data_IF_010506890804
#
_entry.id   IF_010506890804
#
_cell.length_a   1.000
_cell.length_b   1.000
_cell.length_c   1.000
_cell.angle_alpha   90.00
_cell.angle_beta   90.00
_cell.angle_gamma   90.00
#
_symmetry.space_group_name_H-M   'P 1'
#
loop_
_entity.id
_entity.type
_entity.pdbx_description
1 polymer ?
#
# COMPACT_ATOMS: atom_id res chain seq x y z
N UNK A 1 84.93 40.59 -12.88
CA UNK A 1 83.58 40.07 -13.28
C UNK A 1 82.78 38.78 -12.59
N UNK A 2 81.86 39.05 -12.56
CA UNK A 2 80.96 37.35 -11.70
C UNK A 2 80.89 37.72 -10.49
N UNK A 3 79.47 38.30 -10.19
CA UNK A 3 79.12 37.70 -8.47
C UNK A 3 77.90 38.21 -8.77
N UNK A 4 77.15 37.45 -9.27
CA UNK A 4 75.42 37.35 -9.65
C UNK A 4 74.78 35.64 -9.63
N UNK A 5 74.78 34.95 -8.67
CA UNK A 5 74.87 33.53 -8.64
C UNK A 5 73.56 33.18 -7.27
N UNK A 6 73.83 33.84 -6.21
CA UNK A 6 73.61 32.93 -5.06
C UNK A 6 72.05 33.70 -4.59
N UNK A 7 71.85 34.73 -5.23
CA UNK A 7 70.04 35.36 -4.86
C UNK A 7 69.33 34.69 -5.62
N UNK A 8 69.14 33.93 -6.47
CA UNK A 8 68.11 33.11 -7.08
C UNK A 8 68.18 31.86 -6.42
N UNK A 9 68.15 30.97 -5.54
CA UNK A 9 67.99 30.06 -4.58
C UNK A 9 67.35 29.76 -3.54
N UNK A 10 67.12 31.28 -2.56
CA UNK A 10 66.38 31.99 -1.66
C UNK A 10 64.92 31.77 -2.00
N UNK A 11 64.23 32.04 -3.25
CA UNK A 11 63.15 32.51 -4.15
C UNK A 11 62.58 31.15 -3.97
N UNK A 12 63.47 29.71 -4.28
CA UNK A 12 62.76 28.80 -4.84
C UNK A 12 62.68 27.75 -3.68
N UNK A 13 63.76 28.06 -2.30
CA UNK A 13 63.28 27.28 -0.94
C UNK A 13 61.68 27.87 -0.71
N UNK A 14 61.52 29.07 -0.82
CA UNK A 14 60.28 29.80 -0.35
C UNK A 14 58.97 29.43 -0.82
N UNK A 15 58.98 29.06 -2.28
CA UNK A 15 58.18 28.50 -3.47
C UNK A 15 58.12 27.23 -3.00
N UNK A 16 58.61 26.24 -2.18
CA UNK A 16 58.92 24.97 -2.50
C UNK A 16 58.25 24.93 -1.14
N UNK A 17 57.79 25.17 -0.15
CA UNK A 17 57.45 25.22 1.43
C UNK A 17 56.17 25.59 1.16
N UNK A 18 55.90 26.50 0.50
CA UNK A 18 54.78 26.94 -0.07
C UNK A 18 53.77 25.93 -0.67
N UNK A 19 54.12 25.58 -1.68
CA UNK A 19 53.81 24.23 -2.29
C UNK A 19 53.44 23.06 -1.55
N UNK A 20 54.27 22.91 -1.12
CA UNK A 20 54.65 21.53 0.05
C UNK A 20 53.45 22.16 1.60
N UNK A 21 53.67 22.94 1.85
CA UNK A 21 51.98 23.29 2.75
C UNK A 21 50.94 23.57 2.11
N UNK A 22 50.63 23.45 0.45
CA UNK A 22 48.93 23.21 0.26
C UNK A 22 48.77 22.41 -0.25
N UNK A 23 49.67 21.43 -0.91
CA UNK A 23 49.71 20.16 -1.25
C UNK A 23 49.19 18.89 0.21
N UNK A 24 49.96 19.49 1.22
CA UNK A 24 49.43 18.88 2.60
C UNK A 24 47.97 19.27 3.43
N UNK A 25 48.35 20.55 3.18
CA UNK A 25 46.78 21.24 3.44
C UNK A 25 45.51 20.71 2.78
N UNK A 26 45.71 20.62 1.55
CA UNK A 26 44.69 19.49 0.45
C UNK A 26 44.07 17.91 1.34
N UNK A 27 45.65 17.34 1.15
CA UNK A 27 45.96 16.20 1.66
C UNK A 27 45.10 16.07 3.16
N UNK A 28 44.96 17.21 3.98
CA UNK A 28 44.24 16.68 5.40
C UNK A 28 43.00 17.51 4.79
N UNK A 29 42.89 18.54 4.36
CA UNK A 29 41.70 18.70 3.89
C UNK A 29 40.33 17.34 3.34
N UNK A 30 41.05 17.08 2.19
CA UNK A 30 40.44 15.63 1.23
C UNK A 30 40.19 14.49 2.45
N UNK A 31 41.32 14.60 3.53
CA UNK A 31 41.28 13.11 4.25
C UNK A 31 40.22 13.69 5.42
N UNK A 32 39.74 14.60 5.99
CA UNK A 32 38.87 14.86 6.49
C UNK A 32 37.41 15.01 6.19
N UNK A 33 37.49 15.68 4.68
CA UNK A 33 36.38 15.81 3.98
C UNK A 33 35.37 14.69 3.68
N UNK A 34 36.08 13.53 2.96
CA UNK A 34 35.67 12.52 2.40
C UNK A 34 34.26 11.39 3.20
N UNK A 35 34.77 11.20 4.84
CA UNK A 35 33.87 10.45 5.33
C UNK A 35 32.92 11.17 5.99
N UNK A 36 33.16 12.78 5.77
CA UNK A 36 31.54 13.38 6.01
C UNK A 36 30.78 13.33 4.69
N UNK A 37 31.03 13.31 3.04
CA UNK A 37 30.34 13.51 2.18
C UNK A 37 29.51 11.45 2.14
N UNK A 38 30.43 10.57 2.90
CA UNK A 38 29.69 9.26 2.82
C UNK A 38 28.70 9.13 3.82
N UNK A 39 28.79 9.83 4.73
CA UNK A 39 27.88 9.53 5.79
C UNK A 39 26.83 10.68 5.44
N UNK A 40 26.63 11.60 4.61
CA UNK A 40 24.94 12.67 4.09
C UNK A 40 24.72 11.44 3.05
N UNK A 41 25.63 10.59 1.95
CA UNK A 41 24.97 9.74 0.83
C UNK A 41 24.14 8.39 1.60
N UNK A 42 24.59 7.81 2.62
CA UNK A 42 24.26 6.67 3.47
C UNK A 42 23.03 6.84 4.13
N UNK A 43 22.81 8.31 4.45
CA UNK A 43 21.52 8.36 5.62
C UNK A 43 20.76 9.22 4.22
N UNK A 44 21.19 9.81 3.20
CA UNK A 44 20.43 10.10 2.24
C UNK A 44 19.47 8.92 1.83
N UNK A 45 20.34 8.01 1.09
CA UNK A 45 19.68 6.46 0.61
C UNK A 45 18.30 5.61 2.07
N UNK A 46 18.94 5.69 2.89
CA UNK A 46 18.33 5.25 3.83
C UNK A 46 17.12 5.98 3.84
N UNK A 47 16.73 7.03 3.73
CA UNK A 47 15.42 7.88 3.83
C UNK A 47 14.97 7.39 2.47
N UNK A 48 15.56 7.45 1.03
CA UNK A 48 15.19 7.57 0.08
C UNK A 48 14.13 6.04 -0.18
N UNK A 49 15.36 4.83 0.29
CA UNK A 49 14.46 3.73 0.59
C UNK A 49 13.11 3.34 1.17
N UNK A 50 13.03 4.47 2.42
CA UNK A 50 12.18 4.19 3.49
C UNK A 50 10.84 5.16 2.99
N UNK A 51 10.83 5.88 1.91
CA UNK A 51 10.23 6.52 1.33
C UNK A 51 9.40 6.35 0.06
N UNK A 52 10.18 5.64 -0.31
CA UNK A 52 9.99 4.47 -1.73
C UNK A 52 8.93 3.06 -1.41
N UNK A 53 9.77 2.69 -0.39
CA UNK A 53 8.68 1.13 0.04
C UNK A 53 7.71 1.76 1.10
N UNK A 54 7.29 3.22 1.27
CA UNK A 54 6.35 3.59 2.02
C UNK A 54 4.74 4.40 1.15
N UNK A 55 5.63 4.80 -0.33
CA UNK A 55 4.67 4.90 -1.24
C UNK A 55 4.28 3.81 -2.02
N UNK A 56 5.02 2.79 -2.42
CA UNK A 56 4.74 1.61 -2.62
C UNK A 56 3.88 0.70 -1.95
N UNK A 57 4.46 0.82 -0.52
CA UNK A 57 3.16 0.12 0.41
C UNK A 57 1.83 1.13 0.52
N UNK A 58 1.23 2.28 0.16
CA UNK A 58 0.10 2.94 0.13
C UNK A 58 -0.53 2.81 -1.20
N UNK A 59 0.39 2.30 -2.49
CA UNK A 59 0.27 2.40 -4.02
C UNK A 59 0.13 0.35 -3.78
N UNK A 60 0.18 -0.22 -3.00
CA UNK A 60 0.01 -1.91 -2.87
C UNK A 60 -1.37 -1.99 -2.20
N UNK A 61 -1.51 -1.00 -1.32
CA UNK A 61 -2.94 -0.99 -0.54
C UNK A 61 -4.15 -0.66 -1.65
N UNK A 62 -3.80 0.05 -2.09
CA UNK A 62 -4.68 0.32 -3.03
C UNK A 62 -5.10 -0.70 -4.20
N UNK A 63 -4.08 -1.46 -4.26
CA UNK A 63 -4.15 -2.57 -5.78
C UNK A 63 -4.78 -3.84 -4.63
N UNK A 64 -4.70 -4.11 -3.42
CA UNK A 64 -5.04 -5.15 -2.69
C UNK A 64 -6.23 -5.15 -2.42
N UNK A 65 -6.46 -3.44 -2.27
CA UNK A 65 -8.39 -3.38 -2.20
C UNK A 65 -9.25 -3.69 -2.43
N UNK A 66 -9.06 -2.91 -3.69
CA UNK A 66 -9.39 -3.40 -5.10
C UNK A 66 -9.97 -5.13 -4.76
N UNK A 67 -9.00 -6.06 -4.65
CA UNK A 67 -9.09 -7.00 -5.21
C UNK A 67 -9.73 -7.93 -3.61
N UNK A 68 -9.95 -7.27 -2.65
CA UNK A 68 -10.23 -7.28 -1.55
C UNK A 68 -12.38 -7.53 -1.46
N UNK A 69 -12.28 -5.85 -2.35
CA UNK A 69 -13.63 -5.35 -2.84
C UNK A 69 -14.18 -6.42 -3.28
N UNK A 70 -13.54 -6.55 -4.90
CA UNK A 70 -13.79 -7.84 -5.65
C UNK A 70 -15.03 -9.27 -4.90
N UNK A 71 -14.15 -9.76 -3.87
CA UNK A 71 -14.70 -10.96 -3.20
C UNK A 71 -15.52 -10.29 -2.37
N UNK A 72 -15.50 -9.57 -0.93
CA UNK A 72 -16.11 -9.61 -0.14
C UNK A 72 -17.43 -7.98 -0.41
N UNK A 73 -17.43 -7.61 -1.21
CA UNK A 73 -18.34 -6.12 -1.41
C UNK A 73 -17.57 -4.51 -0.71
N UNK A 74 -18.15 -3.95 -0.80
CA UNK A 74 -18.05 -2.91 -0.07
C UNK A 74 -17.97 -2.88 1.86
N UNK A 75 -17.26 -2.74 2.36
CA UNK A 75 -17.51 -2.54 4.14
C UNK A 75 -17.85 -1.54 4.31
N UNK A 76 -18.73 -1.27 5.52
CA UNK A 76 -19.07 0.07 5.95
C UNK A 76 -18.23 0.62 7.00
N UNK A 77 -17.06 0.43 7.11
CA UNK A 77 -15.87 0.98 7.27
C UNK A 77 -14.41 0.45 6.72
N UNK A 78 -14.07 1.19 6.85
CA UNK A 78 -12.42 0.31 6.08
C UNK A 78 -11.15 -0.29 6.95
N UNK A 79 -11.99 0.16 8.42
CA UNK A 79 -11.10 -0.54 9.82
C UNK A 79 -11.81 -2.01 9.59
N UNK A 80 -12.62 -2.26 9.02
CA UNK A 80 -13.79 -3.74 9.49
C UNK A 80 -13.47 -4.48 8.76
N UNK A 81 -11.95 -4.29 7.16
CA UNK A 81 -11.33 -5.13 6.67
C UNK A 81 -10.45 -6.19 7.27
N UNK A 82 -11.03 -7.58 6.70
CA UNK A 82 -9.88 -8.76 7.47
C UNK A 82 -8.85 -8.49 6.82
N UNK A 83 -7.33 -8.48 7.82
CA UNK A 83 -5.97 -8.36 7.36
C UNK A 83 -5.77 -6.66 7.17
N UNK A 84 -6.98 -5.47 6.89
CA UNK A 84 -6.24 -4.52 6.74
C UNK A 84 -4.81 -3.99 6.76
N UNK A 85 -4.03 -4.46 8.01
CA UNK A 85 -2.87 -4.37 8.45
C UNK A 85 -1.88 -4.55 7.79
N UNK A 86 -2.45 -5.46 6.85
CA UNK A 86 -0.99 -6.17 5.99
C UNK A 86 -1.35 -6.17 4.76
N UNK A 87 -2.19 -5.08 4.52
CA UNK A 87 -1.95 -4.20 2.63
C UNK A 87 -1.17 -3.68 2.16
N UNK A 88 -0.88 -3.83 0.76
CA UNK A 88 0.65 -3.21 0.73
C UNK A 88 1.98 -3.28 1.03
N UNK A 89 2.10 -4.27 1.87
CA UNK A 89 3.32 -5.09 2.49
C UNK A 89 4.69 -5.73 1.38
N UNK A 90 3.63 -6.68 0.55
CA UNK A 90 4.19 -7.23 -0.30
C UNK A 90 5.22 -5.89 -1.17
N UNK A 91 4.37 -4.75 -1.89
CA UNK A 91 5.02 -3.89 -2.64
C UNK A 91 6.30 -3.14 -1.71
N UNK A 92 6.01 -2.93 -0.64
CA UNK A 92 6.98 -1.73 0.16
C UNK A 92 8.13 -3.00 0.50
N UNK A 93 8.24 -4.23 0.68
CA UNK A 93 8.94 -5.02 0.61
C UNK A 93 9.66 -4.95 -0.40
N UNK A 94 9.30 -5.37 -1.72
CA UNK A 94 9.91 -4.95 -3.46
C UNK A 94 10.59 -3.93 -3.62
N UNK A 95 10.42 -2.95 -2.69
CA UNK A 95 10.67 -1.88 -3.57
C UNK A 95 11.87 -0.84 -2.29
N UNK A 96 12.01 -1.67 -1.03
CA UNK A 96 12.56 -1.28 -0.14
C UNK A 96 13.96 -2.50 -0.72
N UNK A 97 13.80 -3.23 -1.15
CA UNK A 97 14.85 -4.31 -1.72
C UNK A 97 15.36 -3.40 -2.63
N UNK A 98 15.05 -3.16 -3.77
CA UNK A 98 15.43 -1.95 -4.93
C UNK A 98 15.91 -0.82 -4.23
N UNK A 99 15.99 -0.70 -3.01
CA UNK A 99 16.38 0.61 -2.86
C UNK A 99 17.56 -0.24 -1.80
N UNK A 100 18.06 -1.05 -1.67
CA UNK A 100 19.25 -1.86 -0.97
C UNK A 100 19.15 -1.81 0.46
N UNK A 101 17.50 -1.96 0.58
CA UNK A 101 17.26 -1.85 1.95
C UNK A 101 16.45 -3.24 2.82
N UNK A 102 16.63 -3.57 3.63
CA UNK A 102 15.34 -4.49 3.88
C UNK A 102 14.33 -3.64 5.25
N UNK A 103 13.03 -4.32 4.55
CA UNK A 103 11.87 -3.58 5.01
C UNK A 103 11.45 -4.59 7.05
N UNK A 104 11.70 -3.95 7.57
CA UNK A 104 12.13 -4.37 9.16
C UNK A 104 10.75 -4.47 9.87
N UNK A 105 9.74 -2.95 9.73
CA UNK A 105 8.62 -2.94 9.86
C UNK A 105 7.65 -2.41 9.19
N UNK A 106 6.54 -3.15 8.94
CA UNK A 106 4.77 -2.56 7.86
C UNK A 106 3.60 -2.64 8.46
N UNK A 107 3.44 -1.14 8.85
CA UNK A 107 1.73 -2.03 9.03
C UNK A 107 0.99 -0.48 8.08
N UNK A 108 -0.26 -1.16 7.71
CA UNK A 108 -1.21 -0.17 7.27
C UNK A 108 -2.08 0.41 8.44
N UNK A 109 -2.68 1.66 8.52
CA UNK A 109 -3.39 2.12 9.72
C UNK A 109 -4.83 2.75 8.69
N UNK A 110 -5.80 1.60 8.33
CA UNK A 110 -7.45 2.01 7.94
C UNK A 110 -8.33 3.15 8.04
N UNK A 111 -7.95 3.15 9.32
CA UNK A 111 -8.93 4.28 10.31
C UNK A 111 -8.12 5.66 9.51
N UNK A 112 -6.81 6.24 9.19
CA UNK A 112 -6.47 7.12 8.45
C UNK A 112 -5.73 7.36 6.98
N UNK A 113 -6.01 5.97 6.62
CA UNK A 113 -5.50 5.25 5.18
C UNK A 113 -3.60 5.39 5.13
N UNK A 114 -3.27 5.38 6.30
CA UNK A 114 -1.85 5.43 6.62
C UNK A 114 -0.72 4.09 6.53
N UNK A 115 -0.08 4.26 5.30
CA UNK A 115 1.29 2.82 5.11
C UNK A 115 2.33 3.53 6.11
N UNK A 116 2.65 2.67 7.19
CA UNK A 116 3.51 2.96 7.88
C UNK A 116 5.00 2.05 7.53
N UNK A 117 6.27 2.55 7.48
CA UNK A 117 7.33 1.61 6.92
C UNK A 117 8.27 2.60 7.96
N UNK A 118 9.24 0.84 8.16
CA UNK A 118 10.86 1.20 8.59
C UNK A 118 11.38 0.23 7.30
N UNK A 119 12.69 0.80 7.27
CA UNK A 119 13.25 0.12 6.66
C UNK A 119 14.97 0.14 7.52
N UNK A 120 15.43 -0.86 7.01
CA UNK A 120 17.27 -1.06 7.13
C UNK A 120 17.95 -1.11 6.50
N UNK A 121 19.01 -0.19 5.82
CA UNK A 121 19.94 -0.17 5.29
C UNK A 121 21.78 -0.08 5.93
N UNK A 122 22.35 -0.01 4.82
CA UNK A 122 24.18 -0.01 5.58
C UNK A 122 23.99 1.37 5.70
N UNK A 123 24.46 1.70 6.89
CA UNK A 123 25.57 2.84 7.01
C UNK A 123 26.78 3.10 6.78
N UNK A 124 28.00 4.05 6.78
CA UNK A 124 29.69 4.46 6.50
C UNK A 124 29.88 3.46 6.88
N UNK A 125 29.72 3.10 7.97
CA UNK A 125 31.07 2.04 8.55
C UNK A 125 30.79 0.27 8.47
N UNK A 126 29.36 0.53 7.91
CA UNK A 126 28.61 -0.91 7.31
C UNK A 126 27.64 -1.35 8.75
N UNK A 127 27.58 -0.38 9.68
CA UNK A 127 26.62 -0.33 10.51
C UNK A 127 24.96 -0.71 10.44
N UNK A 128 24.15 -1.30 10.83
CA UNK A 128 22.93 -1.06 10.32
C UNK A 128 22.11 0.37 10.74
N UNK A 129 21.70 0.86 9.60
CA UNK A 129 21.00 2.34 9.60
C UNK A 129 19.43 1.80 8.99
N UNK A 130 18.65 2.52 10.34
CA UNK A 130 17.40 2.32 10.58
C UNK A 130 16.59 3.88 10.04
N UNK A 131 15.73 4.05 8.88
CA UNK A 131 14.85 5.27 8.56
C UNK A 131 13.51 4.63 8.30
N UNK A 132 12.35 5.65 8.65
CA UNK A 132 11.09 5.71 8.89
C UNK A 132 10.42 6.60 7.68
N UNK A 133 9.50 6.31 7.68
CA UNK A 133 8.41 6.90 6.75
C UNK A 133 7.22 6.81 6.61
N UNK A 134 6.48 8.04 6.05
CA UNK A 134 4.76 7.28 6.36
C UNK A 134 3.90 7.66 4.79
N UNK A 135 3.41 7.08 4.60
CA UNK A 135 2.27 7.59 2.89
C UNK A 135 1.19 7.43 3.37
N UNK A 136 -0.02 8.16 2.79
CA UNK A 136 -1.17 8.12 3.01
C UNK A 136 -1.60 7.95 1.81
N UNK A 137 -2.86 7.08 1.31
CA UNK A 137 -3.48 6.61 0.78
C UNK A 137 -5.41 7.52 1.04
N UNK A 138 -5.44 8.33 0.07
CA UNK A 138 -7.21 8.67 0.21
C UNK A 138 -7.89 7.82 0.10
N UNK A 139 -8.47 7.11 1.48
CA UNK A 139 -9.70 6.22 1.12
C UNK A 139 -11.21 6.85 1.04
N UNK A 140 -11.79 6.61 -0.02
CA UNK A 140 -12.92 7.22 -0.24
C UNK A 140 -13.93 6.69 1.12
N UNK A 141 -14.75 7.88 1.72
CA UNK A 141 -15.98 7.93 2.73
C UNK A 141 -16.88 6.56 2.28
N UNK A 142 -17.42 5.56 2.27
CA UNK A 142 -18.53 4.86 1.67
C UNK A 142 -19.29 4.98 2.70
N UNK A 143 -20.50 5.47 2.20
CA UNK A 143 -21.66 5.09 3.28
C UNK A 143 -22.41 3.67 3.43
N UNK A 144 -22.66 3.08 4.87
CA UNK A 144 -22.84 1.87 4.89
C UNK A 144 -23.96 1.17 4.07
N UNK A 145 -23.91 0.25 3.73
CA UNK A 145 -24.77 -0.55 2.78
C UNK A 145 -26.50 -1.10 3.84
N UNK A 146 -26.82 -0.40 3.66
CA UNK A 146 -28.47 -1.13 4.42
C UNK A 146 -28.96 -2.34 3.12
N UNK A 147 -27.99 -3.38 3.10
CA UNK A 147 -28.78 -4.58 1.92
C UNK A 147 -29.96 -4.99 2.62
N UNK A 148 -30.84 -4.89 1.43
CA UNK A 148 -32.38 -4.88 2.00
C UNK A 148 -32.62 -6.96 2.20
N UNK A 149 -33.23 -7.36 3.39
CA UNK A 149 -33.34 -8.47 3.72
C UNK A 149 -33.42 -9.39 2.44
N UNK A 150 -33.35 -10.44 2.03
CA UNK A 150 -33.74 -11.62 1.14
C UNK A 150 -35.53 -11.15 1.42
N UNK A 151 -36.19 -10.91 0.45
CA UNK A 151 -37.73 -11.12 0.76
C UNK A 151 -38.28 -12.89 1.14
N UNK A 152 -38.79 -12.79 2.17
CA UNK A 152 -39.45 -13.89 2.86
C UNK A 152 -39.62 -15.14 1.64
N UNK A 153 -39.42 -16.31 1.75
CA UNK A 153 -39.64 -17.48 0.56
C UNK A 153 -41.31 -17.44 1.10
N UNK A 154 -41.80 -17.65 -0.15
CA UNK A 154 -43.14 -17.81 -0.14
C UNK A 154 -43.95 -18.97 0.76
N UNK A 155 -45.18 -18.94 1.38
CA UNK A 155 -45.26 -19.67 2.80
C UNK A 155 -45.72 -21.13 1.92
N UNK A 156 -45.39 -22.10 2.45
CA UNK A 156 -45.55 -23.56 1.59
C UNK A 156 -47.29 -23.46 1.54
N UNK A 157 -47.41 -24.46 0.71
CA UNK A 157 -48.53 -24.08 0.07
C UNK A 157 -49.67 -25.32 1.20
N UNK A 158 -50.97 -24.48 2.01
CA UNK A 158 -51.02 -25.61 2.92
C UNK A 158 -51.71 -26.48 2.72
N UNK A 159 -51.67 -27.39 3.48
CA UNK A 159 -52.10 -28.94 3.19
C UNK A 159 -53.39 -29.06 2.72
N UNK A 160 -53.29 -29.29 1.34
CA UNK A 160 -54.48 -29.52 0.45
C UNK A 160 -55.66 -31.39 1.22
N UNK A 161 -56.18 -30.60 2.66
CA UNK A 161 -56.90 -31.46 3.32
C UNK A 161 -57.96 -32.50 2.16
N UNK A 162 -56.88 -33.43 1.31
CA UNK A 162 -57.70 -34.65 0.45
C UNK A 162 -58.35 -36.11 1.20
N UNK A 163 -59.26 -36.19 1.73
CA UNK A 163 -60.22 -37.38 2.12
C UNK A 163 -59.98 -38.02 0.90
N UNK A 164 -59.49 -39.16 1.01
CA UNK A 164 -59.66 -40.64 0.87
C UNK A 164 -58.79 -41.48 0.65
N UNK A 165 -58.75 -43.10 1.32
CA UNK A 165 -58.39 -44.10 0.92
C UNK A 165 -58.37 -44.48 -0.38
N UNK A 166 -56.87 -44.07 -0.91
CA UNK A 166 -56.28 -44.86 -2.14
C UNK A 166 -54.65 -45.63 -1.99
N UNK A 167 -54.62 -46.30 -2.72
CA UNK A 167 -53.13 -46.92 -2.73
C UNK A 167 -51.90 -46.40 -2.77
N UNK A 168 -50.87 -46.28 -2.29
CA UNK A 168 -49.80 -45.69 -1.79
C UNK A 168 -48.47 -45.54 -3.34
N UNK A 169 -48.94 -44.62 -4.01
CA UNK A 169 -48.21 -44.06 -4.81
C UNK A 169 -47.23 -43.26 -4.58
N UNK A 170 -45.90 -43.72 -4.56
CA UNK A 170 -44.55 -42.62 -4.84
C UNK A 170 -44.27 -41.94 -3.57
N UNK A 171 -42.93 -41.79 -3.46
CA UNK A 171 -42.52 -40.48 -2.23
C UNK A 171 -43.20 -39.18 -2.93
N UNK A 172 -43.86 -38.40 -2.35
CA UNK A 172 -43.98 -37.20 -2.83
C UNK A 172 -43.12 -36.31 -3.37
N UNK A 173 -43.54 -35.95 -4.80
CA UNK A 173 -42.58 -35.20 -5.34
C UNK A 173 -41.95 -33.95 -4.37
N UNK A 174 -40.91 -34.00 -3.83
CA UNK A 174 -39.55 -32.98 -3.50
C UNK A 174 -40.15 -31.37 -4.06
N UNK A 175 -40.93 -30.46 -3.27
CA UNK A 175 -40.79 -29.37 -3.47
C UNK A 175 -39.73 -28.78 -4.12
N UNK A 176 -39.69 -28.01 -5.68
CA UNK A 176 -38.82 -27.49 -6.27
C UNK A 176 -38.54 -26.03 -5.43
N UNK A 177 -37.19 -25.74 -5.36
CA UNK A 177 -37.12 -24.65 -4.40
C UNK A 177 -37.69 -23.46 -4.64
N UNK A 178 -37.98 -22.65 -3.76
CA UNK A 178 -38.69 -21.41 -4.28
C UNK A 178 -37.39 -20.26 -5.45
N UNK A 179 -38.07 -19.75 -6.65
CA UNK A 179 -37.02 -19.18 -7.05
C UNK A 179 -36.43 -18.16 -6.44
N UNK A 180 -35.47 -18.08 -6.78
CA UNK A 180 -34.27 -17.11 -6.32
C UNK A 180 -34.83 -14.96 -6.53
N UNK A 181 -34.36 -14.54 -5.89
CA UNK A 181 -34.64 -13.49 -6.48
C UNK A 181 -33.90 -12.24 -7.51
N UNK A 182 -34.88 -11.57 -8.19
CA UNK A 182 -33.61 -11.12 -9.38
C UNK A 182 -32.25 -10.11 -8.84
N UNK A 183 -31.31 -10.03 -9.84
CA UNK A 183 -30.59 -9.53 -9.57
C UNK A 183 -30.75 -8.08 -9.32
N UNK A 184 -30.31 -7.23 -8.20
CA UNK A 184 -30.86 -5.69 -7.61
C UNK A 184 -29.56 -4.84 -8.06
N UNK A 185 -30.01 -4.37 -8.85
CA UNK A 185 -28.52 -2.97 -8.97
C UNK A 185 -28.29 -2.22 -7.60
N UNK A 186 -27.49 -1.96 -6.76
CA UNK A 186 -27.79 -0.93 -5.54
C UNK A 186 -26.46 0.04 -5.76
N UNK A 187 -26.44 1.33 -5.39
CA UNK A 187 -25.81 2.42 -5.68
C UNK A 187 -25.68 3.16 -3.95
N UNK A 188 -23.91 3.22 -3.84
CA UNK A 188 -23.57 3.97 -2.83
C UNK A 188 -23.29 5.43 -3.32
N UNK A 189 -23.09 5.98 -2.43
CA UNK A 189 -22.72 7.14 -2.54
C UNK A 189 -21.29 7.25 -1.57
N UNK A 190 -19.82 7.18 -2.01
CA UNK A 190 -18.67 7.37 -1.66
C UNK A 190 -18.08 8.58 -1.36
N UNK A 191 -18.56 9.71 -1.53
CA UNK A 191 -18.46 11.00 -1.80
C UNK A 191 -18.27 11.55 -2.90
N UNK A 192 -16.93 11.71 -3.15
CA UNK A 192 -16.60 12.38 -4.77
C UNK A 192 -17.02 11.56 -5.82
N UNK A 193 -17.68 10.01 -5.65
CA UNK A 193 -17.70 8.86 -7.05
C UNK A 193 -19.07 7.68 -6.03
N UNK A 194 -19.85 8.07 -7.26
CA UNK A 194 -21.01 6.77 -7.28
C UNK A 194 -20.77 5.51 -7.49
N UNK A 195 -20.94 4.64 -6.57
CA UNK A 195 -20.40 3.26 -7.09
C UNK A 195 -21.62 2.37 -7.05
N UNK A 196 -21.69 1.93 -8.12
CA UNK A 196 -22.89 0.51 -8.62
C UNK A 196 -22.69 -0.24 -8.63
N UNK A 197 -22.97 -1.29 -7.61
CA UNK A 197 -23.10 -3.28 -7.32
C UNK A 197 -24.65 -3.96 -7.83
N UNK A 198 -24.24 -4.60 -8.13
CA UNK A 198 -25.42 -5.96 -8.42
C UNK A 198 -25.30 -6.86 -6.88
N UNK A 199 -26.69 -6.95 -6.16
CA UNK A 199 -26.42 -8.41 -5.77
C UNK A 199 -27.20 -9.32 -6.15
N UNK A 200 -26.33 -10.33 -6.23
CA UNK A 200 -26.84 -11.70 -6.83
C UNK A 200 -27.12 -12.29 -5.44
N UNK A 201 -28.46 -12.96 -4.73
CA UNK A 201 -28.58 -13.97 -4.36
C UNK A 201 -28.36 -15.49 -4.94
N UNK A 202 -27.62 -16.10 -4.05
CA UNK A 202 -27.33 -17.67 -4.73
C UNK A 202 -28.12 -18.50 -3.11
N UNK A 203 -27.75 -19.66 -3.53
CA UNK A 203 -27.91 -20.97 -2.47
C UNK A 203 -27.48 -20.65 -1.19
N UNK A 204 -26.38 -20.27 -1.40
CA UNK A 204 -25.41 -19.94 -0.06
C UNK A 204 -25.27 -18.56 0.63
N UNK A 205 -25.99 -18.13 -0.43
CA UNK A 205 -25.56 -16.51 0.27
C UNK A 205 -25.96 -15.34 -0.41
N UNK A 206 -25.28 -14.29 -0.33
CA UNK A 206 -25.81 -12.80 -1.27
C UNK A 206 -24.01 -12.41 -1.56
N UNK A 207 -23.95 -12.58 -3.19
CA UNK A 207 -23.16 -12.40 -3.95
C UNK A 207 -23.00 -10.96 -4.49
N UNK A 208 -21.88 -10.45 -3.99
CA UNK A 208 -21.96 -8.56 -4.71
C UNK A 208 -21.38 -8.91 -5.82
N UNK A 209 -21.85 -7.84 -6.85
CA UNK A 209 -20.43 -7.96 -8.12
C UNK A 209 -20.62 -6.85 -8.90
N UNK A 210 -19.34 -6.46 -8.90
CA UNK A 210 -19.33 -5.07 -9.54
C UNK A 210 -19.22 -5.45 -11.21
N UNK A 211 -20.10 -4.04 -11.63
CA UNK A 211 -19.64 -3.78 -12.99
C UNK A 211 -18.77 -3.58 -13.53
N UNK A 212 -18.07 -3.97 -14.64
CA UNK A 212 -16.64 -3.24 -15.06
C UNK A 212 -16.69 -1.97 -14.96
N UNK A 213 -15.62 -1.35 -14.42
CA UNK A 213 -15.29 0.07 -14.47
C UNK A 213 -15.64 0.71 -12.83
N UNK A 214 -16.01 0.01 -11.99
CA UNK A 214 -16.49 0.67 -11.09
C UNK A 214 -15.56 0.30 -10.20
N UNK A 215 -14.60 -0.49 -10.28
CA UNK A 215 -13.59 -0.32 -9.37
C UNK A 215 -12.23 0.53 -9.82
N UNK A 216 -12.40 0.95 -11.03
CA UNK A 216 -11.67 1.74 -11.69
C UNK A 216 -11.91 3.39 -10.87
N UNK A 217 -13.22 3.64 -10.66
CA UNK A 217 -13.94 4.99 -10.25
C UNK A 217 -12.45 4.71 -8.58
N UNK A 218 -13.01 3.84 -7.83
CA UNK A 218 -12.23 3.89 -6.43
C UNK A 218 -10.57 3.92 -6.43
N UNK A 219 -10.18 3.00 -7.43
CA UNK A 219 -8.71 3.59 -8.49
C UNK A 219 -8.45 5.25 -8.49
N UNK A 220 -9.36 5.70 -9.21
CA UNK A 220 -8.79 7.23 -9.61
C UNK A 220 -9.11 8.28 -8.39
N UNK A 221 -9.81 7.81 -7.37
CA UNK A 221 -9.64 9.17 -6.55
C UNK A 221 -8.98 8.62 -5.37
N UNK A 222 -8.14 7.17 -4.84
CA UNK A 222 -7.29 6.93 -4.36
C UNK A 222 -5.62 7.64 -4.62
N UNK A 223 -5.66 8.86 -4.57
CA UNK A 223 -4.66 9.15 -4.30
C UNK A 223 -3.11 8.88 -3.35
N UNK A 224 -1.81 9.03 -3.48
CA UNK A 224 -1.33 8.37 -2.74
C UNK A 224 -0.09 9.63 -2.62
N UNK A 225 0.56 9.62 -1.13
CA UNK A 225 1.25 10.86 -1.06
C UNK A 225 2.50 10.23 0.33
N UNK A 226 3.56 11.00 0.37
CA UNK A 226 3.95 11.08 1.47
C UNK A 226 3.57 11.78 2.61
N UNK A 227 3.79 12.12 4.47
CA UNK A 227 3.48 12.66 4.87
C UNK A 227 3.82 12.95 5.80
N UNK A 228 5.47 13.29 5.67
CA UNK A 228 6.79 13.38 6.27
C UNK A 228 6.32 14.43 6.99
#
# INVERSE_FOLDING_TARGET
MVRTRLRDEEGLAASALLVTALIVGLGIFVYVAVPYVTAVDAKAKNRTAADAAAIAGAEGVREDLLSSLGDDGIPGSWTDLPGAAGLGRSAAEEYASLNDATLVSYWFDAADGTAHTEVEGRGVDGSPSRSRAVAQVDLPQCEALDIPEPPAPPAPPAPSATAGPGPADGPPPTPSPPPLPDPTDVSVDCGPIDLTFQIRYTEDGVEVHFPPGQLDKIRDVMDVRLVD
#
